data_IF_193713697318
#
_entry.id   IF_193713697318
#
_cell.length_a   1.000
_cell.length_b   1.000
_cell.length_c   1.000
_cell.angle_alpha   90.00
_cell.angle_beta   90.00
_cell.angle_gamma   90.00
#
_symmetry.space_group_name_H-M   'P 1'
#
loop_
_entity.id
_entity.type
_entity.pdbx_description
1 polymer ?
#
# COMPACT_ATOMS: atom_id res chain seq x y z
N UNK A 1 -61.54 -12.86 44.64
CA UNK A 1 -61.62 -14.10 43.72
C UNK A 1 -62.23 -13.22 42.25
N UNK A 2 -61.07 -13.48 41.19
CA UNK A 2 -62.31 -12.48 40.20
C UNK A 2 -61.36 -13.19 39.06
N UNK A 3 -61.76 -13.24 37.81
CA UNK A 3 -61.19 -14.25 36.69
C UNK A 3 -60.06 -12.75 36.16
N UNK A 4 -59.46 -13.77 34.92
CA UNK A 4 -58.68 -13.10 34.11
C UNK A 4 -59.01 -12.45 33.11
N UNK A 5 -58.64 -11.62 32.20
CA UNK A 5 -57.95 -12.21 30.96
C UNK A 5 -57.10 -11.81 30.16
N UNK A 6 -56.16 -12.94 29.55
CA UNK A 6 -55.12 -11.92 28.65
C UNK A 6 -55.34 -10.95 27.67
N UNK A 7 -53.70 -11.12 27.09
CA UNK A 7 -53.68 -10.07 25.89
C UNK A 7 -52.08 -10.16 25.77
N UNK A 8 -52.18 -10.62 24.64
CA UNK A 8 -50.86 -11.16 24.01
C UNK A 8 -50.27 -9.47 23.73
N UNK A 9 -49.37 -9.13 23.77
CA UNK A 9 -48.79 -8.06 22.72
C UNK A 9 -47.04 -8.50 22.64
N UNK A 10 -47.33 -9.06 21.08
CA UNK A 10 -46.12 -9.00 19.95
C UNK A 10 -45.75 -7.83 19.89
N UNK A 11 -44.27 -7.65 20.81
CA UNK A 11 -43.65 -6.21 20.35
C UNK A 11 -42.30 -6.91 19.08
N UNK A 12 -42.95 -6.20 17.95
CA UNK A 12 -42.38 -6.49 16.83
C UNK A 12 -40.53 -5.63 16.80
N UNK A 13 -39.98 -6.67 17.49
CA UNK A 13 -38.76 -5.77 16.79
C UNK A 13 -38.33 -5.50 15.83
N UNK A 14 -38.57 -4.01 15.71
CA UNK A 14 -37.70 -3.26 14.64
C UNK A 14 -36.60 -3.65 14.78
N UNK A 15 -35.77 -4.06 13.88
CA UNK A 15 -34.29 -4.02 13.68
C UNK A 15 -34.14 -2.68 13.29
N UNK A 16 -33.76 -1.84 14.34
CA UNK A 16 -33.41 -0.78 13.05
C UNK A 16 -31.73 -0.80 12.98
N UNK A 17 -31.94 -1.68 11.71
CA UNK A 17 -30.43 -1.37 10.86
C UNK A 17 -30.06 0.24 10.61
N UNK A 18 -29.03 0.42 11.56
CA UNK A 18 -28.51 2.01 11.43
C UNK A 18 -27.70 1.32 10.44
N UNK A 19 -28.08 2.21 9.18
CA UNK A 19 -27.58 2.78 7.66
C UNK A 19 -26.59 3.41 8.47
N UNK A 20 -25.18 3.42 8.84
CA UNK A 20 -24.07 3.93 9.33
C UNK A 20 -23.64 4.53 7.76
N UNK A 21 -23.88 5.57 6.86
CA UNK A 21 -23.68 6.20 5.92
C UNK A 21 -22.86 7.76 6.50
N UNK A 22 -21.71 7.32 7.16
CA UNK A 22 -20.65 8.30 7.00
C UNK A 22 -19.19 7.90 6.62
N UNK A 23 -18.71 8.49 5.38
CA UNK A 23 -17.60 7.90 4.64
C UNK A 23 -16.42 7.74 5.73
N UNK A 24 -16.06 6.57 6.36
CA UNK A 24 -14.68 6.11 6.86
C UNK A 24 -13.90 7.40 6.01
N UNK A 25 -13.50 8.61 6.63
CA UNK A 25 -12.03 9.34 5.86
C UNK A 25 -11.39 8.03 5.93
N UNK A 26 -11.06 7.20 4.95
CA UNK A 26 -9.57 6.86 4.83
C UNK A 26 -8.78 8.08 5.21
N UNK A 27 -8.29 7.90 6.58
CA UNK A 27 -7.24 8.83 7.02
C UNK A 27 -5.85 8.67 5.61
N UNK A 28 -6.23 9.88 5.49
CA UNK A 28 -4.79 9.60 4.17
C UNK A 28 -3.49 9.75 4.65
N UNK A 29 -2.86 8.79 4.22
CA UNK A 29 -1.56 8.78 4.95
C UNK A 29 -0.81 9.76 5.21
N UNK A 30 0.33 9.69 5.82
CA UNK A 30 1.05 11.00 5.60
C UNK A 30 2.06 11.69 4.35
N UNK A 31 2.28 10.09 3.70
CA UNK A 31 2.84 10.36 2.21
C UNK A 31 1.76 9.64 1.39
N UNK A 32 1.85 9.78 -0.26
CA UNK A 32 1.21 9.00 -0.95
C UNK A 32 2.38 8.21 -2.15
N UNK A 33 2.02 7.64 -2.41
CA UNK A 33 2.96 7.57 -4.03
C UNK A 33 2.42 7.08 -4.78
N UNK A 34 2.97 7.57 -5.82
CA UNK A 34 2.78 7.80 -7.34
C UNK A 34 3.88 6.92 -8.27
N UNK A 35 3.46 5.99 -9.40
CA UNK A 35 4.25 5.32 -10.27
C UNK A 35 3.82 6.28 -11.75
N UNK A 36 4.71 7.15 -12.32
CA UNK A 36 4.19 7.65 -13.23
C UNK A 36 4.49 6.38 -14.85
N UNK A 37 3.13 6.79 -15.19
CA UNK A 37 2.85 6.18 -16.43
C UNK A 37 2.75 4.85 -16.61
N UNK A 38 3.09 4.18 -17.71
CA UNK A 38 3.33 2.50 -18.03
C UNK A 38 4.82 2.18 -17.67
N UNK A 39 5.28 1.22 -17.02
CA UNK A 39 6.43 0.76 -16.52
C UNK A 39 6.83 -0.79 -18.32
N UNK A 40 7.87 -0.39 -19.07
CA UNK A 40 8.22 -1.60 -19.88
C UNK A 40 9.37 -1.96 -19.50
N UNK A 41 9.39 -2.99 -19.09
CA UNK A 41 10.77 -3.88 -19.02
C UNK A 41 11.11 -4.54 -20.54
N UNK A 42 11.97 -4.70 -20.95
CA UNK A 42 12.38 -4.63 -22.07
C UNK A 42 14.10 -5.42 -22.34
N UNK A 43 14.28 -6.69 -22.72
CA UNK A 43 15.39 -7.56 -22.83
C UNK A 43 16.03 -8.05 -21.00
N UNK A 44 17.32 -8.16 -21.44
CA UNK A 44 18.40 -7.49 -20.06
C UNK A 44 19.00 -6.46 -19.10
N UNK A 45 18.35 -5.55 -19.69
CA UNK A 45 18.47 -4.39 -19.06
C UNK A 45 17.96 -4.23 -17.64
N UNK A 46 18.48 -3.49 -16.54
CA UNK A 46 18.30 -3.60 -15.20
C UNK A 46 17.16 -2.52 -15.21
N UNK A 47 16.00 -2.66 -15.53
CA UNK A 47 14.64 -1.48 -15.27
C UNK A 47 14.42 -0.97 -14.13
N UNK A 48 14.66 0.00 -13.66
CA UNK A 48 14.58 1.06 -12.70
C UNK A 48 13.03 1.37 -12.54
N UNK A 49 12.24 1.33 -11.64
CA UNK A 49 11.32 2.16 -11.52
C UNK A 49 11.64 3.09 -10.42
N UNK A 50 10.95 4.75 -10.90
CA UNK A 50 11.31 5.96 -10.28
C UNK A 50 10.11 5.95 -9.23
N UNK A 51 9.86 5.65 -8.20
CA UNK A 51 8.19 5.93 -7.47
C UNK A 51 8.37 7.35 -6.80
N UNK A 52 7.43 8.25 -7.06
CA UNK A 52 7.41 9.29 -6.45
C UNK A 52 6.91 9.57 -5.15
N UNK A 53 7.07 9.67 -4.47
CA UNK A 53 6.23 9.88 -2.72
C UNK A 53 6.25 11.63 -2.71
N UNK A 54 4.77 11.83 -2.58
CA UNK A 54 4.53 13.13 -2.10
C UNK A 54 3.63 13.23 -0.28
N UNK A 55 4.41 13.93 0.26
CA UNK A 55 4.21 14.82 1.38
C UNK A 55 2.73 15.09 1.58
N UNK A 56 1.99 14.55 2.58
CA UNK A 56 0.53 14.87 2.64
C UNK A 56 0.05 15.88 4.14
N UNK A 57 1.25 16.18 4.82
CA UNK A 57 0.68 16.77 6.28
C UNK A 57 1.12 18.04 6.39
N UNK A 58 0.72 18.89 7.24
CA UNK A 58 0.75 20.63 7.21
C UNK A 58 1.81 20.53 7.90
N UNK A 59 2.16 19.57 8.99
CA UNK A 59 3.22 19.35 10.49
C UNK A 59 4.02 18.43 9.85
N UNK A 60 5.03 19.02 8.90
CA UNK A 60 6.32 18.61 8.39
C UNK A 60 6.98 16.99 9.67
N UNK A 61 7.35 15.73 9.23
CA UNK A 61 7.97 15.06 10.01
C UNK A 61 8.51 14.17 8.79
N UNK A 62 9.61 13.26 9.71
CA UNK A 62 10.86 11.95 8.42
C UNK A 62 9.68 11.09 8.75
N UNK A 63 9.44 10.10 8.07
CA UNK A 63 8.93 8.90 7.36
C UNK A 63 10.41 7.69 6.99
N UNK A 64 10.83 6.82 7.74
CA UNK A 64 11.72 5.96 7.04
C UNK A 64 11.63 5.10 6.60
N UNK A 65 12.49 4.54 5.54
CA UNK A 65 11.70 3.17 4.99
C UNK A 65 13.04 2.60 4.76
N UNK A 66 13.14 1.13 4.96
CA UNK A 66 14.13 0.25 4.60
C UNK A 66 13.79 -0.38 3.66
N UNK A 67 14.81 -0.80 2.72
CA UNK A 67 15.00 -1.53 1.21
C UNK A 67 13.84 -2.64 1.54
N UNK A 68 14.00 -3.35 2.06
CA UNK A 68 13.03 -4.74 2.19
C UNK A 68 11.58 -4.19 2.98
N UNK A 69 11.35 -2.87 3.08
CA UNK A 69 10.11 -2.42 3.64
C UNK A 69 9.53 -1.88 2.03
N UNK A 70 9.91 -1.96 1.11
CA UNK A 70 9.42 -1.61 -0.24
C UNK A 70 9.46 -2.52 -0.99
N UNK A 71 8.48 -3.15 -1.36
CA UNK A 71 8.06 -4.15 -2.18
C UNK A 71 6.85 -4.20 -3.15
N UNK A 72 7.71 -4.97 -4.32
CA UNK A 72 6.33 -5.12 -5.60
C UNK A 72 5.99 -6.71 -5.38
N UNK A 73 5.06 -6.41 -6.48
CA UNK A 73 4.28 -8.09 -6.53
C UNK A 73 3.80 -7.97 -8.12
N UNK A 74 4.29 -8.18 -8.68
CA UNK A 74 3.46 -8.55 -10.42
C UNK A 74 2.61 -9.71 -10.35
N UNK A 75 1.22 -9.34 -10.78
CA UNK A 75 0.28 -10.16 -10.81
C UNK A 75 0.13 -10.22 -12.39
N UNK A 76 -0.87 -11.06 -12.93
CA UNK A 76 -1.22 -11.25 -14.30
C UNK A 76 -2.87 -10.63 -14.38
N UNK A 77 -3.08 -10.64 -15.61
CA UNK A 77 -5.11 -10.10 -15.67
C UNK A 77 -6.00 -11.12 -14.74
N UNK A 78 -5.35 -12.18 -14.73
CA UNK A 78 -6.54 -13.06 -13.21
C UNK A 78 -6.29 -12.31 -12.11
N UNK A 79 -5.33 -11.63 -12.02
CA UNK A 79 -5.11 -11.48 -10.57
C UNK A 79 -3.97 -12.33 -9.59
N UNK A 80 -3.38 -13.23 -10.45
CA UNK A 80 -2.63 -14.61 -9.91
C UNK A 80 -1.50 -13.90 -9.64
N UNK A 81 -0.70 -13.55 -8.40
CA UNK A 81 1.00 -13.28 -8.33
C UNK A 81 1.98 -14.51 -8.95
N UNK A 82 2.73 -13.32 -9.70
CA UNK A 82 3.35 -14.27 -10.52
C UNK A 82 5.19 -14.12 -9.99
N UNK A 83 4.93 -13.12 -9.22
CA UNK A 83 6.53 -12.40 -8.54
C UNK A 83 6.28 -11.77 -7.51
N UNK A 84 6.74 -11.62 -6.19
CA UNK A 84 7.15 -10.69 -4.97
C UNK A 84 8.38 -10.21 -4.66
N UNK A 85 8.23 -8.99 -4.52
CA UNK A 85 10.41 -8.84 -4.41
C UNK A 85 10.28 -7.33 -3.34
N UNK A 86 10.94 -7.97 -2.21
CA UNK A 86 11.67 -8.82 -1.67
C UNK A 86 11.10 -10.29 -1.29
N UNK A 87 11.39 -11.08 -1.12
CA UNK A 87 10.95 -12.04 -0.73
C UNK A 87 12.03 -12.34 0.72
N UNK A 88 11.54 -13.96 1.38
CA UNK A 88 12.35 -14.32 2.12
C UNK A 88 13.70 -15.19 1.92
N UNK A 89 14.07 -14.95 0.61
CA UNK A 89 15.69 -15.11 0.03
C UNK A 89 16.67 -13.89 -0.10
N UNK A 90 15.66 -13.09 0.04
CA UNK A 90 16.64 -11.66 -0.62
C UNK A 90 16.93 -10.60 0.28
N UNK A 91 18.36 -10.43 0.66
CA UNK A 91 19.09 -9.84 1.42
C UNK A 91 19.02 -8.63 1.03
N UNK A 92 18.43 -7.81 2.52
CA UNK A 92 18.22 -6.26 1.98
C UNK A 92 19.58 -5.48 2.86
N UNK A 93 20.31 -4.51 2.15
CA UNK A 93 20.96 -3.51 3.04
C UNK A 93 20.04 -2.71 4.14
N UNK A 94 20.46 -2.38 5.50
CA UNK A 94 20.06 -2.11 6.39
C UNK A 94 20.19 -0.73 6.31
N UNK A 95 20.03 0.23 5.19
CA UNK A 95 20.02 1.32 5.16
C UNK A 95 18.58 1.94 5.47
N UNK A 96 18.49 3.15 6.19
CA UNK A 96 16.87 3.78 6.03
C UNK A 96 17.22 5.06 5.10
N UNK A 97 15.58 5.04 4.41
CA UNK A 97 15.28 6.14 3.29
C UNK A 97 14.31 6.78 4.05
N UNK A 98 14.67 8.52 4.31
CA UNK A 98 13.75 9.67 4.58
C UNK A 98 12.75 10.13 3.94
N UNK A 99 12.06 10.56 4.23
CA UNK A 99 11.16 11.07 3.08
C UNK A 99 10.10 12.24 4.07
N UNK A 100 10.09 13.32 3.91
CA UNK A 100 9.68 14.10 4.38
C UNK A 100 7.96 14.47 4.13
N UNK A 101 7.24 14.66 5.24
CA UNK A 101 5.86 14.51 5.16
C UNK A 101 5.29 15.88 4.84
N UNK A 102 6.02 16.95 4.90
CA UNK A 102 5.24 18.38 4.19
C UNK A 102 4.31 18.27 3.04
N UNK A 103 3.39 18.74 2.83
CA UNK A 103 2.34 19.15 1.66
C UNK A 103 2.98 19.75 0.72
N UNK A 104 3.19 19.04 -0.30
CA UNK A 104 3.73 19.47 -1.54
C UNK A 104 5.31 19.50 -1.46
N UNK A 105 6.18 18.56 -0.75
CA UNK A 105 7.41 18.15 -1.10
C UNK A 105 6.88 16.68 -1.75
N UNK A 106 8.06 17.02 -2.53
CA UNK A 106 8.14 15.65 -3.75
C UNK A 106 9.48 14.70 -3.59
N UNK A 107 9.72 13.15 -3.50
CA UNK A 107 10.70 12.76 -3.39
C UNK A 107 10.85 12.12 -4.21
N UNK A 108 11.86 11.10 -4.70
CA UNK A 108 12.17 9.96 -5.42
C UNK A 108 12.65 8.82 -4.62
N UNK A 109 12.01 7.68 -5.07
CA UNK A 109 12.62 6.81 -4.65
C UNK A 109 12.50 5.21 -6.07
N UNK A 110 13.99 4.94 -6.51
CA UNK A 110 14.30 4.29 -7.25
C UNK A 110 14.18 2.56 -6.46
N UNK A 111 13.13 2.21 -7.76
CA UNK A 111 12.78 0.94 -7.23
C UNK A 111 13.61 -0.44 -8.29
N UNK A 112 14.49 -1.03 -7.80
CA UNK A 112 15.25 -1.98 -9.21
C UNK A 112 14.31 -2.86 -9.09
N UNK A 113 13.82 -3.52 -10.95
CA UNK A 113 13.30 -4.16 -11.48
C UNK A 113 13.94 -5.76 -12.00
N UNK A 114 15.00 -5.63 -11.84
CA UNK A 114 16.00 -6.70 -12.36
C UNK A 114 15.52 -8.18 -12.26
N UNK A 115 14.51 -8.52 -10.64
CA UNK A 115 14.15 -9.61 -10.97
C UNK A 115 13.09 -10.16 -11.69
N UNK A 116 12.24 -8.71 -12.47
CA UNK A 116 11.13 -8.49 -13.24
C UNK A 116 11.91 -9.57 -14.48
N UNK A 117 13.16 -9.25 -14.98
CA UNK A 117 13.72 -9.65 -15.78
C UNK A 117 14.30 -11.05 -15.50
N UNK A 118 14.62 -11.38 -14.44
CA UNK A 118 15.14 -12.67 -13.92
C UNK A 118 14.07 -13.89 -13.55
N UNK A 119 13.10 -13.38 -13.59
CA UNK A 119 11.51 -14.29 -13.47
C UNK A 119 11.11 -14.50 -14.73
N UNK A 120 11.51 -14.26 -15.69
CA UNK A 120 11.38 -15.21 -17.06
C UNK A 120 10.19 -14.71 -17.47
N UNK A 121 8.97 -13.95 -17.34
CA UNK A 121 7.97 -13.58 -17.13
C UNK A 121 7.20 -13.72 -19.12
N UNK A 122 6.60 -14.12 -19.39
CA UNK A 122 6.16 -13.94 -21.34
C UNK A 122 5.94 -13.10 -21.13
N UNK A 123 6.16 -12.57 -22.79
CA UNK A 123 5.91 -11.56 -23.43
C UNK A 123 4.40 -10.70 -22.86
N UNK A 124 4.06 -9.62 -22.60
CA UNK A 124 2.86 -9.26 -22.23
C UNK A 124 2.41 -8.34 -21.14
N UNK A 125 0.94 -8.16 -21.14
CA UNK A 125 0.77 -6.97 -19.55
C UNK A 125 0.65 -7.20 -18.51
N UNK A 126 0.69 -6.72 -17.20
CA UNK A 126 0.59 -7.55 -16.00
C UNK A 126 0.45 -6.31 -15.35
N UNK A 127 -0.22 -6.09 -14.11
CA UNK A 127 -0.29 -5.45 -13.57
C UNK A 127 0.84 -5.46 -11.98
N UNK A 128 1.67 -4.17 -11.62
CA UNK A 128 2.64 -4.40 -10.94
C UNK A 128 1.91 -3.41 -9.33
N UNK A 129 1.83 -4.11 -8.70
CA UNK A 129 1.47 -3.60 -7.37
C UNK A 129 2.63 -3.32 -6.21
N UNK A 130 3.22 -1.99 -5.87
CA UNK A 130 4.07 -1.54 -5.28
C UNK A 130 3.50 -1.18 -3.66
N UNK A 131 3.89 -1.91 -2.41
CA UNK A 131 3.40 -1.08 -1.09
C UNK A 131 5.00 -0.91 -0.73
N UNK A 132 4.53 0.32 0.29
CA UNK A 132 5.94 0.69 1.36
C UNK A 132 5.50 0.64 2.85
N UNK A 133 6.26 0.15 3.37
CA UNK A 133 5.51 -0.35 4.57
C UNK A 133 7.31 1.01 5.32
N UNK A 134 6.48 2.18 5.99
CA UNK A 134 7.34 3.10 6.86
C UNK A 134 6.84 3.32 8.41
N UNK A 135 8.10 3.86 8.93
CA UNK A 135 8.23 4.00 10.53
C UNK A 135 8.43 5.48 10.34
N UNK A 136 7.57 6.39 11.37
CA UNK A 136 7.74 7.31 11.87
C UNK A 136 9.15 7.66 12.80
N UNK A 137 9.90 8.22 12.98
CA UNK A 137 11.15 8.63 14.23
C UNK A 137 10.26 9.49 15.23
N UNK A 138 10.28 8.85 16.85
CA UNK A 138 9.92 9.98 17.91
C UNK A 138 10.81 9.96 18.99
N UNK A 139 12.26 9.88 18.76
CA UNK A 139 13.10 9.94 19.81
C UNK A 139 13.23 8.20 20.34
N UNK A 140 14.02 7.82 21.38
CA UNK A 140 14.53 6.68 21.83
C UNK A 140 13.49 5.53 22.40
N UNK A 141 11.93 6.67 22.08
CA UNK A 141 10.89 5.40 22.78
C UNK A 141 9.48 5.87 22.17
N UNK A 142 9.19 5.45 20.75
CA UNK A 142 8.02 5.12 20.13
C UNK A 142 8.36 4.38 19.09
N UNK A 143 8.82 3.33 18.63
CA UNK A 143 8.45 2.42 17.73
C UNK A 143 6.49 2.76 17.11
N UNK A 144 6.82 3.69 15.94
CA UNK A 144 5.60 4.06 15.37
C UNK A 144 5.13 3.34 14.65
N UNK A 145 3.56 3.02 14.86
CA UNK A 145 2.79 2.39 14.12
C UNK A 145 2.93 2.06 12.50
N UNK A 146 2.88 0.97 11.58
CA UNK A 146 3.69 0.83 10.66
C UNK A 146 2.74 1.54 9.56
N UNK A 147 3.20 2.74 8.94
CA UNK A 147 2.37 2.94 7.93
C UNK A 147 2.54 1.93 6.36
N UNK A 148 1.38 1.61 5.87
CA UNK A 148 0.97 0.77 4.75
C UNK A 148 1.29 2.15 3.62
N UNK A 149 1.51 1.97 2.25
CA UNK A 149 0.82 3.02 1.19
C UNK A 149 1.58 2.27 0.22
N UNK A 150 0.53 2.71 -0.86
CA UNK A 150 0.91 1.43 -2.27
C UNK A 150 0.38 2.22 -3.09
N UNK A 151 0.67 1.76 -4.55
CA UNK A 151 -0.41 2.38 -6.10
C UNK A 151 0.21 0.98 -6.69
N UNK A 152 -0.41 1.21 -7.75
CA UNK A 152 -0.81 0.37 -8.27
C UNK A 152 -0.36 0.83 -9.78
N UNK A 153 0.47 -0.19 -10.58
CA UNK A 153 0.91 0.19 -12.27
C UNK A 153 0.66 -0.66 -13.21
N UNK A 154 0.13 -0.38 -14.57
CA UNK A 154 0.57 -1.53 -15.49
C UNK A 154 2.08 -1.41 -15.73
N UNK A 155 2.84 -2.99 -16.00
CA UNK A 155 4.00 -3.54 -16.10
C UNK A 155 3.64 -4.09 -17.94
N UNK A 156 4.03 -3.83 -18.78
CA UNK A 156 4.70 -4.47 -19.91
C UNK A 156 5.74 -4.92 -19.61
N UNK A 157 5.99 -6.42 -20.59
CA UNK A 157 7.03 -7.24 -20.36
C UNK A 157 6.94 -7.31 -22.36
N UNK A 158 8.44 -7.02 -23.00
CA UNK A 158 8.32 -7.08 -24.26
C UNK A 158 10.05 -7.77 -24.38
#
# INVERSE_FOLDING_TARGET
MTHRPSVAFALSSMLAVQMVSAGAATAQGPVQLFIPGRIVVQGTSAPVLTIKVKGLENSSRIIYVEPCQVRFTVFDRTGTALLMYPNAKTLCAQRQIGFNTARGVWSELPLPLAEISKANLQQGRYIIHVHMRATTEQGSKQRALPLLVSNTATLEVK
#
